data_IF_322360637520
#
_entry.id   IF_322360637520
#
_cell.length_a   1.000
_cell.length_b   1.000
_cell.length_c   1.000
_cell.angle_alpha   90.00
_cell.angle_beta   90.00
_cell.angle_gamma   90.00
#
_symmetry.space_group_name_H-M   'P 1'
#
loop_
_entity.id
_entity.type
_entity.pdbx_description
1 polymer ?
#
# COMPACT_ATOMS: atom_id res chain seq x y z
N UNK A 1 29.92 5.55 20.88
CA UNK A 1 28.65 4.74 20.58
C UNK A 1 28.77 3.13 20.03
N UNK A 2 28.88 1.98 20.80
CA UNK A 2 29.40 1.57 20.13
C UNK A 2 27.93 0.75 19.30
N UNK A 3 28.69 0.89 18.15
CA UNK A 3 28.03 0.31 16.75
C UNK A 3 26.85 -1.27 16.76
N UNK A 4 25.79 -0.89 16.90
CA UNK A 4 25.16 -2.46 17.24
C UNK A 4 25.39 -3.36 15.90
N UNK A 5 25.86 -4.51 16.67
CA UNK A 5 26.63 -5.46 15.07
C UNK A 5 24.98 -5.51 13.96
N UNK A 6 25.42 -5.90 13.04
CA UNK A 6 24.43 -6.21 11.99
C UNK A 6 23.37 -7.31 12.21
N UNK A 7 23.96 -8.47 12.76
CA UNK A 7 23.11 -9.44 13.54
C UNK A 7 21.82 -9.15 14.37
N UNK A 8 22.26 -8.25 15.32
CA UNK A 8 21.56 -7.66 16.42
C UNK A 8 20.89 -6.75 15.89
N UNK A 9 20.83 -6.01 14.76
CA UNK A 9 20.16 -5.11 14.00
C UNK A 9 19.03 -5.56 13.38
N UNK A 10 19.29 -7.09 13.10
CA UNK A 10 18.49 -7.77 12.12
C UNK A 10 17.21 -8.41 12.85
N UNK A 11 17.89 -8.94 13.78
CA UNK A 11 17.44 -9.61 14.81
C UNK A 11 15.93 -8.69 15.48
N UNK A 12 16.70 -7.11 15.88
CA UNK A 12 15.31 -6.05 16.60
C UNK A 12 14.37 -5.85 15.31
N UNK A 13 15.30 -5.84 14.23
CA UNK A 13 14.11 -5.28 12.90
C UNK A 13 12.97 -6.23 12.65
N UNK A 14 13.50 -7.53 12.73
CA UNK A 14 12.67 -9.25 12.85
C UNK A 14 11.36 -8.93 13.83
N UNK A 15 12.13 -8.87 15.01
CA UNK A 15 11.60 -8.46 15.86
C UNK A 15 10.19 -7.32 15.86
N UNK A 16 10.79 -6.01 15.58
CA UNK A 16 9.63 -5.16 15.56
C UNK A 16 8.82 -5.21 13.85
N UNK A 17 9.07 -5.86 13.05
CA UNK A 17 8.23 -6.37 12.24
C UNK A 17 7.55 -6.88 12.06
N UNK A 18 7.79 -7.95 13.17
CA UNK A 18 6.81 -8.84 13.31
C UNK A 18 5.49 -8.09 13.93
N UNK A 19 6.32 -7.99 15.43
CA UNK A 19 4.78 -7.02 16.06
C UNK A 19 4.08 -5.83 15.54
N UNK A 20 4.99 -5.31 14.45
CA UNK A 20 3.75 -4.11 14.17
C UNK A 20 3.09 -5.05 12.94
N UNK A 21 3.54 -5.49 12.03
CA UNK A 21 2.56 -6.60 11.43
C UNK A 21 1.35 -7.09 11.81
N UNK A 22 1.58 -7.88 13.31
CA UNK A 22 0.48 -8.55 14.49
C UNK A 22 -0.35 -7.13 14.78
N UNK A 23 0.20 -6.38 15.25
CA UNK A 23 -0.76 -5.41 16.00
C UNK A 23 -1.48 -4.77 14.77
N UNK A 24 -1.03 -4.42 12.98
CA UNK A 24 -1.64 -4.05 12.23
C UNK A 24 -2.86 -4.48 11.50
N UNK A 25 -2.40 -5.79 11.76
CA UNK A 25 -3.23 -7.07 11.26
C UNK A 25 -4.56 -7.33 12.12
N UNK A 26 -4.68 -6.85 13.57
CA UNK A 26 -5.51 -6.83 14.75
C UNK A 26 -6.32 -6.01 14.39
N UNK A 27 -5.64 -4.73 14.35
CA UNK A 27 -6.58 -3.44 14.53
C UNK A 27 -7.67 -3.60 12.87
N UNK A 28 -6.85 -4.12 11.52
CA UNK A 28 -7.20 -3.66 10.36
C UNK A 28 -8.18 -4.74 10.11
N UNK A 29 -8.54 -6.38 10.91
CA UNK A 29 -9.69 -6.73 10.95
C UNK A 29 -10.48 -5.96 11.70
N UNK A 30 -10.40 -6.12 12.62
CA UNK A 30 -11.45 -5.34 13.83
C UNK A 30 -12.33 -4.09 12.95
N UNK A 31 -11.09 -2.96 12.07
CA UNK A 31 -12.10 -2.39 11.23
C UNK A 31 -12.99 -3.10 10.22
N UNK A 32 -12.10 -3.85 9.79
CA UNK A 32 -12.80 -4.97 9.01
C UNK A 32 -14.09 -4.99 9.20
N UNK A 33 -14.74 -5.86 10.44
CA UNK A 33 -15.90 -6.33 10.81
C UNK A 33 -16.38 -4.94 11.25
N UNK A 34 -16.46 -3.79 11.68
CA UNK A 34 -16.94 -2.77 11.74
C UNK A 34 -17.82 -2.15 10.48
N UNK A 35 -16.51 -2.00 9.18
CA UNK A 35 -17.19 -1.63 8.05
C UNK A 35 -18.06 -2.55 7.32
N UNK A 36 -17.87 -3.60 7.52
CA UNK A 36 -19.06 -5.01 7.53
C UNK A 36 -19.91 -4.70 8.12
N UNK A 37 -19.87 -4.88 9.14
CA UNK A 37 -21.20 -4.00 9.64
C UNK A 37 -22.17 -3.08 9.24
N UNK A 38 -21.73 -2.10 8.96
CA UNK A 38 -22.20 -0.87 9.30
C UNK A 38 -22.80 -0.99 7.81
N UNK A 39 -21.93 -1.77 6.49
CA UNK A 39 -22.58 -1.44 5.44
C UNK A 39 -24.01 -3.01 5.33
N UNK A 40 -24.01 -4.04 6.26
CA UNK A 40 -25.48 -4.64 6.65
C UNK A 40 -26.02 -4.60 7.01
N UNK A 41 -25.84 -3.23 7.85
CA UNK A 41 -27.35 -2.20 8.53
C UNK A 41 -27.80 -1.37 7.51
N UNK A 42 -27.34 -1.33 6.04
CA UNK A 42 -28.14 -0.60 5.38
C UNK A 42 -28.36 -1.30 3.74
N UNK A 43 -28.00 -2.48 3.93
CA UNK A 43 -28.21 -3.92 3.07
C UNK A 43 -28.95 -5.09 3.73
N UNK A 44 -30.35 -4.81 4.47
CA UNK A 44 -30.92 -5.71 4.71
C UNK A 44 -31.51 -7.00 4.16
N UNK A 45 -31.32 -7.41 2.92
CA UNK A 45 -31.42 -8.28 1.34
C UNK A 45 -30.29 -9.02 1.42
N UNK A 46 -28.69 -8.70 1.46
CA UNK A 46 -27.53 -8.95 0.73
C UNK A 46 -27.23 -9.99 1.04
N UNK A 47 -27.20 -11.17 0.14
CA UNK A 47 -26.70 -12.01 0.38
C UNK A 47 -25.03 -12.73 0.19
N UNK A 48 -24.48 -11.31 -0.24
CA UNK A 48 -22.80 -11.30 -1.11
C UNK A 48 -21.88 -11.41 0.13
N UNK A 49 -21.42 -12.63 0.01
CA UNK A 49 -19.81 -12.50 0.68
C UNK A 49 -19.11 -11.27 0.60
N UNK A 50 -18.89 -10.73 -0.40
CA UNK A 50 -17.92 -9.63 -0.47
C UNK A 50 -18.67 -8.31 -0.84
N UNK A 51 -18.64 -6.96 0.44
CA UNK A 51 -19.20 -5.94 0.08
C UNK A 51 -18.61 -5.17 -1.16
N UNK A 52 -19.72 -4.25 -2.00
CA UNK A 52 -19.00 -3.41 -2.61
C UNK A 52 -18.93 -1.74 -1.88
N UNK A 53 -18.32 -1.48 -1.95
CA UNK A 53 -17.96 -0.40 -1.31
C UNK A 53 -17.44 0.78 -1.98
N UNK A 54 -17.73 1.80 -1.66
CA UNK A 54 -16.99 3.51 -1.79
C UNK A 54 -15.77 3.66 -0.88
N UNK A 55 -14.66 3.99 -1.74
CA UNK A 55 -13.30 4.39 -1.01
C UNK A 55 -12.87 5.84 -1.38
N UNK A 56 -11.98 6.24 -0.28
CA UNK A 56 -11.37 7.48 -0.92
C UNK A 56 -9.86 6.34 -0.57
N UNK A 57 -8.55 7.13 -1.60
CA UNK A 57 -7.24 6.36 -1.52
C UNK A 57 -6.78 7.80 -1.82
N UNK A 58 -5.29 7.97 -0.90
CA UNK A 58 -4.18 9.08 -1.15
C UNK A 58 -3.09 8.37 -0.61
N UNK A 59 -1.52 8.71 -0.89
CA UNK A 59 -0.61 8.76 -1.04
C UNK A 59 -0.43 9.90 0.34
N UNK A 60 1.00 9.64 0.73
CA UNK A 60 2.03 10.39 1.82
C UNK A 60 3.23 10.16 1.85
N UNK A 61 4.24 10.69 1.58
CA UNK A 61 5.94 10.59 1.03
C UNK A 61 6.99 11.36 2.50
N UNK A 62 7.41 10.28 2.57
CA UNK A 62 8.46 10.85 4.23
C UNK A 62 9.25 12.02 3.54
N UNK A 63 9.82 12.55 2.34
CA UNK A 63 10.29 14.02 2.15
C UNK A 63 8.90 14.65 0.99
N UNK A 64 9.34 15.81 0.95
CA UNK A 64 8.62 16.41 -0.03
C UNK A 64 9.03 16.30 -1.15
N UNK A 65 7.99 16.57 -2.19
CA UNK A 65 8.26 16.74 -3.65
C UNK A 65 8.70 15.15 -4.21
N UNK A 66 9.45 15.24 -5.71
CA UNK A 66 9.52 13.68 -6.06
C UNK A 66 10.20 12.92 -6.16
N UNK A 67 11.49 13.13 -5.32
CA UNK A 67 12.56 12.23 -4.56
C UNK A 67 12.38 11.59 -3.75
N UNK A 68 11.24 11.41 -3.51
CA UNK A 68 11.03 10.95 -1.72
C UNK A 68 11.23 8.77 -1.72
N UNK A 69 11.89 8.65 -1.01
CA UNK A 69 12.15 6.93 -0.87
C UNK A 69 11.21 6.12 -0.72
N UNK A 70 10.50 6.63 0.24
CA UNK A 70 9.47 5.50 0.61
C UNK A 70 8.23 6.60 0.91
N UNK A 71 6.89 5.94 0.49
CA UNK A 71 6.00 6.71 0.52
C UNK A 71 4.58 5.40 1.45
N UNK A 72 3.21 5.53 1.37
CA UNK A 72 2.57 4.55 1.75
C UNK A 72 1.11 5.57 0.99
N UNK A 73 0.43 4.38 0.41
CA UNK A 73 -0.75 4.53 0.34
C UNK A 73 -1.86 3.75 1.03
N UNK A 74 -2.73 4.97 1.32
CA UNK A 74 -3.88 4.49 1.86
C UNK A 74 -4.94 4.46 1.59
N UNK A 75 -5.97 3.60 1.93
CA UNK A 75 -7.49 3.12 1.54
C UNK A 75 -8.36 3.61 2.95
N UNK A 76 -9.85 4.68 3.04
CA UNK A 76 -10.29 4.72 3.84
C UNK A 76 -11.77 4.82 2.89
N UNK A 77 -12.54 3.85 3.85
CA UNK A 77 -13.67 3.83 3.82
C UNK A 77 -14.64 5.00 3.82
N UNK A 78 -15.53 5.61 2.71
CA UNK A 78 -16.19 6.86 2.75
C UNK A 78 -17.43 6.61 3.49
N UNK A 79 -17.87 5.84 3.81
CA UNK A 79 -19.33 5.70 4.84
C UNK A 79 -18.76 5.57 6.68
N UNK A 80 -18.22 4.77 7.10
CA UNK A 80 -17.49 4.90 8.39
C UNK A 80 -16.09 6.05 8.47
N UNK A 81 -15.52 6.12 7.05
CA UNK A 81 -14.36 7.16 7.78
C UNK A 81 -13.05 6.22 8.20
N UNK A 82 -12.95 4.76 8.63
CA UNK A 82 -12.16 4.00 8.81
C UNK A 82 -10.80 3.73 7.44
N UNK A 83 -9.85 4.01 8.34
CA UNK A 83 -8.40 3.45 7.47
C UNK A 83 -8.89 1.85 7.03
N UNK A 84 -8.86 1.04 5.84
CA UNK A 84 -9.04 -0.07 5.61
C UNK A 84 -7.99 -1.17 5.59
N UNK A 85 -7.01 -0.32 4.21
CA UNK A 85 -5.82 -1.23 3.97
C UNK A 85 -4.73 -0.23 4.11
N UNK A 86 -3.55 -0.24 3.79
CA UNK A 86 -2.73 0.62 3.44
C UNK A 86 -1.23 -0.16 3.06
N UNK A 87 -0.72 0.57 2.13
CA UNK A 87 0.84 -0.44 1.52
C UNK A 87 1.44 0.63 1.50
N UNK A 88 2.88 0.37 2.16
CA UNK A 88 3.92 0.70 2.07
C UNK A 88 5.36 0.67 1.06
N UNK A 89 5.59 1.58 0.18
CA UNK A 89 6.11 1.45 -1.02
C UNK A 89 7.64 1.74 -0.81
N UNK A 90 8.63 1.63 -0.92
CA UNK A 90 9.71 1.71 -0.79
C UNK A 90 11.50 1.39 -1.76
N UNK A 91 11.72 2.44 -2.37
CA UNK A 91 13.33 2.39 -3.46
C UNK A 91 14.33 2.15 -2.38
N UNK A 92 14.23 2.12 -0.82
CA UNK A 92 15.45 2.20 -0.21
C UNK A 92 15.53 1.05 0.76
N UNK A 93 17.04 0.10 0.77
CA UNK A 93 16.61 -0.71 2.07
C UNK A 93 18.35 -0.66 2.54
N UNK A 94 18.91 -0.32 3.87
CA UNK A 94 19.96 0.01 4.25
C UNK A 94 20.72 -0.75 3.94
N UNK A 95 20.73 -1.93 3.89
CA UNK A 95 20.95 -3.51 3.71
C UNK A 95 21.50 -3.51 2.27
N UNK A 96 21.13 -3.18 1.60
CA UNK A 96 21.54 -3.33 0.35
C UNK A 96 22.48 -1.95 -0.02
N UNK A 97 22.49 -0.53 0.46
CA UNK A 97 23.38 0.06 0.45
C UNK A 97 24.76 -0.11 1.02
N UNK A 98 24.85 -1.09 2.42
CA UNK A 98 25.96 -0.90 2.55
C UNK A 98 26.84 -2.07 2.11
N UNK A 99 25.80 -3.21 1.29
CA UNK A 99 26.22 -4.31 0.74
C UNK A 99 26.98 -3.81 -0.88
N UNK A 100 26.22 -2.74 -1.53
CA UNK A 100 27.27 -1.92 -2.55
C UNK A 100 28.01 -1.32 -2.20
N UNK A 101 28.05 -0.34 -1.13
CA UNK A 101 29.54 -0.03 -0.74
C UNK A 101 30.87 -0.71 -0.39
N UNK A 102 29.78 -2.01 0.30
CA UNK A 102 31.22 -2.68 0.56
C UNK A 102 32.02 -3.66 -0.11
N UNK A 103 30.83 -4.40 -1.45
CA UNK A 103 31.30 -5.30 -2.22
C UNK A 103 31.39 -4.73 -3.43
N UNK A 104 30.58 -3.64 -3.80
CA UNK A 104 30.45 -3.09 -5.32
C UNK A 104 29.53 -3.57 -6.12
N UNK A 105 28.53 -2.50 -6.61
CA UNK A 105 27.33 -2.71 -7.19
C UNK A 105 27.69 -3.94 -8.44
N UNK A 106 28.50 -3.98 -9.02
CA UNK A 106 28.85 -4.58 -10.27
C UNK A 106 29.90 -6.08 -10.29
N UNK A 107 29.31 -6.40 -8.94
CA UNK A 107 30.41 -7.97 -8.70
C UNK A 107 29.71 -8.73 -8.57
N UNK A 108 30.37 -9.94 -8.82
CA UNK A 108 29.72 -11.26 -8.89
C UNK A 108 29.65 -11.26 -7.24
N UNK A 109 30.37 -10.55 -5.95
CA UNK A 109 30.51 -11.10 -4.88
C UNK A 109 28.75 -10.20 -4.82
N UNK A 110 28.40 -9.15 -4.96
CA UNK A 110 27.54 -8.28 -4.79
C UNK A 110 26.20 -9.30 -5.00
N UNK A 111 25.98 -10.17 -6.33
CA UNK A 111 25.11 -10.82 -6.70
C UNK A 111 25.42 -12.09 -5.97
N UNK A 112 25.73 -12.67 -5.70
CA UNK A 112 25.50 -14.05 -4.42
C UNK A 112 24.95 -13.47 -3.38
N UNK A 113 25.47 -12.34 -3.04
CA UNK A 113 24.74 -11.82 -1.65
C UNK A 113 23.56 -11.43 -1.89
N UNK A 114 23.05 -10.94 -2.84
CA UNK A 114 21.95 -10.14 -3.03
C UNK A 114 20.72 -11.05 -3.68
N UNK A 115 21.03 -12.22 -3.76
CA UNK A 115 20.69 -13.14 -4.07
C UNK A 115 20.06 -14.16 -2.98
N UNK A 116 20.26 -13.81 -2.07
CA UNK A 116 20.36 -14.48 -0.44
C UNK A 116 19.55 -13.27 0.02
N UNK A 117 19.81 -12.29 -0.08
CA UNK A 117 19.04 -10.81 0.33
C UNK A 117 17.59 -10.69 -0.11
N UNK A 118 17.74 -11.21 -1.33
CA UNK A 118 16.55 -10.54 -1.99
C UNK A 118 14.88 -10.65 -1.62
N UNK A 119 14.75 -11.80 -0.64
CA UNK A 119 13.31 -12.50 0.33
C UNK A 119 13.00 -11.28 1.71
N UNK A 120 14.45 -10.85 1.86
CA UNK A 120 14.64 -9.64 2.98
C UNK A 120 14.74 -7.88 2.92
N UNK A 121 14.71 -7.88 1.37
CA UNK A 121 14.73 -6.62 0.45
C UNK A 121 14.10 -5.85 1.19
N UNK A 122 14.00 -4.55 1.26
CA UNK A 122 13.37 -3.46 1.77
C UNK A 122 13.00 -2.84 0.55
N UNK A 123 13.31 -3.28 -0.44
CA UNK A 123 12.48 -2.23 -1.72
C UNK A 123 12.08 -3.14 -2.46
N UNK A 124 10.71 -2.34 -2.60
CA UNK A 124 9.35 -2.99 -3.24
C UNK A 124 9.15 -2.30 -4.47
N UNK A 125 9.60 -1.27 -5.09
CA UNK A 125 9.53 -0.43 -5.80
C UNK A 125 10.37 0.66 -6.94
N UNK A 126 10.81 -0.27 -7.87
CA UNK A 126 11.53 0.47 -9.20
C UNK A 126 11.21 1.99 -9.87
N UNK A 127 11.28 2.88 -10.02
CA UNK A 127 11.41 3.73 -10.82
C UNK A 127 10.27 5.41 -9.76
N UNK A 128 10.04 5.97 -10.26
CA UNK A 128 9.46 7.68 -9.83
C UNK A 128 8.62 7.37 -8.32
N UNK A 129 9.01 8.66 -7.99
CA UNK A 129 7.90 8.51 -5.82
C UNK A 129 6.50 8.93 -6.56
N UNK A 130 5.79 9.34 -8.07
CA UNK A 130 5.02 9.11 -8.40
C UNK A 130 4.26 8.12 -8.80
N UNK A 131 5.12 7.18 -9.57
CA UNK A 131 4.05 6.03 -9.62
C UNK A 131 4.00 4.87 -8.47
N UNK A 132 4.75 5.37 -7.15
CA UNK A 132 4.73 4.83 -5.92
C UNK A 132 2.75 4.84 -5.22
N UNK A 133 2.44 5.75 -5.50
CA UNK A 133 0.95 5.71 -5.55
C UNK A 133 0.23 4.89 -6.34
N UNK A 134 0.55 4.94 -7.37
CA UNK A 134 -0.19 4.05 -8.68
C UNK A 134 0.08 2.53 -7.93
N UNK A 135 1.57 2.13 -8.09
CA UNK A 135 1.88 1.14 -7.83
C UNK A 135 1.54 0.39 -6.00
N UNK A 136 1.13 1.67 -5.16
CA UNK A 136 0.60 1.05 -3.95
C UNK A 136 -1.14 0.89 -3.95
N UNK A 137 -1.76 1.60 -5.18
CA UNK A 137 -3.04 1.38 -5.13
C UNK A 137 -3.64 -0.02 -5.74
N UNK A 138 -2.71 -0.60 -6.63
CA UNK A 138 -3.13 -1.42 -7.70
C UNK A 138 -2.66 -3.24 -6.62
N UNK A 139 -1.59 -3.03 -5.52
CA UNK A 139 -1.69 -4.08 -4.67
C UNK A 139 -2.78 -3.48 -3.46
N UNK A 140 -3.07 -2.50 -3.18
CA UNK A 140 -4.54 -2.56 -1.86
C UNK A 140 -5.36 -3.09 -2.57
N UNK A 141 -5.83 -2.79 -4.19
CA UNK A 141 -6.59 -3.17 -4.38
C UNK A 141 -7.19 -4.78 -4.76
N UNK A 142 -5.75 -5.61 -5.01
CA UNK A 142 -5.39 -6.75 -5.96
C UNK A 142 -5.62 -7.80 -4.63
N UNK A 143 -5.71 -7.26 -3.27
CA UNK A 143 -5.90 -8.33 -1.93
C UNK A 143 -7.46 -7.82 -1.31
N UNK A 144 -7.93 -6.70 -2.01
CA UNK A 144 -9.49 -6.02 -1.19
C UNK A 144 -10.20 -7.28 -0.86
N UNK A 145 -10.52 -8.10 -2.04
CA UNK A 145 -11.49 -9.42 -1.81
C UNK A 145 -11.67 -10.62 -0.79
N UNK A 146 -9.87 -10.60 -0.43
CA UNK A 146 -9.66 -11.52 0.76
C UNK A 146 -9.91 -10.93 1.83
N UNK A 147 -10.20 -9.44 2.01
CA UNK A 147 -10.84 -8.62 2.98
C UNK A 147 -11.77 -8.13 3.12
N UNK A 148 -12.56 -9.55 2.32
CA UNK A 148 -14.11 -9.36 2.03
C UNK A 148 -15.59 -7.55 1.36
N UNK A 149 -14.16 -7.24 1.10
CA UNK A 149 -14.65 -5.91 0.04
C UNK A 149 -13.93 -5.88 -1.46
N UNK A 150 -15.19 -4.78 -2.52
CA UNK A 150 -14.77 -4.82 -3.42
C UNK A 150 -14.92 -3.19 -3.77
N UNK A 151 -13.46 -2.22 -3.93
CA UNK A 151 -13.77 -0.97 -4.25
C UNK A 151 -13.84 -0.63 -5.38
N UNK A 152 -15.91 -0.75 -5.78
CA UNK A 152 -16.16 0.13 -6.69
C UNK A 152 -16.41 1.22 -7.27
N UNK A 153 -16.20 2.16 -6.15
CA UNK A 153 -15.71 3.47 -6.13
C UNK A 153 -15.28 4.57 -5.65
N UNK A 154 -14.27 4.86 -6.14
CA UNK A 154 -13.11 6.00 -5.95
C UNK A 154 -13.55 7.34 -5.70
N UNK A 155 -13.62 7.86 -4.30
CA UNK A 155 -13.57 9.26 -4.33
C UNK A 155 -12.21 9.21 -4.31
N UNK A 156 -12.13 10.65 -5.44
CA UNK A 156 -10.90 11.12 -5.85
C UNK A 156 -11.08 12.91 -5.91
N UNK A 157 -9.55 13.63 -5.68
CA UNK A 157 -10.16 15.30 -6.76
C UNK A 157 -9.54 14.64 -8.14
N UNK A 158 -9.56 15.88 -8.72
CA UNK A 158 -9.25 16.14 -10.19
C UNK A 158 -8.73 15.29 -10.80
N UNK A 159 -7.60 14.49 -10.43
CA UNK A 159 -6.43 13.72 -10.95
C UNK A 159 -7.28 12.38 -10.80
N UNK A 160 -7.09 11.83 -12.40
CA UNK A 160 -7.84 10.35 -12.30
C UNK A 160 -7.08 9.81 -13.55
N UNK A 161 -5.49 10.07 -12.60
CA UNK A 161 -4.13 9.08 -13.47
C UNK A 161 -4.45 7.78 -12.30
N UNK A 162 -4.56 7.79 -11.32
CA UNK A 162 -5.08 6.33 -10.33
C UNK A 162 -5.98 5.80 -10.55
N UNK A 163 -7.11 6.30 -10.77
CA UNK A 163 -8.74 5.88 -11.07
C UNK A 163 -8.49 5.00 -12.36
N UNK A 164 -8.04 5.70 -13.80
CA UNK A 164 -7.51 4.66 -14.80
C UNK A 164 -6.72 3.52 -14.87
N UNK A 165 -5.66 3.69 -14.43
CA UNK A 165 -4.64 2.88 -13.86
C UNK A 165 -5.22 1.47 -13.47
N UNK A 166 -5.80 1.82 -12.38
CA UNK A 166 -6.62 0.62 -11.46
C UNK A 166 -7.76 0.35 -12.80
N UNK A 167 -8.83 0.66 -13.39
CA UNK A 167 -9.43 0.40 -14.53
C UNK A 167 -8.58 -0.15 -15.50
N UNK A 168 -7.42 0.21 -16.13
CA UNK A 168 -6.55 -1.04 -16.71
C UNK A 168 -6.13 -2.23 -16.52
N UNK A 169 -5.79 -2.69 -14.89
CA UNK A 169 -5.69 -3.76 -14.75
C UNK A 169 -7.14 -4.86 -14.74
N UNK A 170 -8.23 -4.14 -14.53
CA UNK A 170 -9.29 -5.56 -14.23
C UNK A 170 -9.35 -6.39 -13.43
N UNK A 171 -9.01 -5.79 -12.36
CA UNK A 171 -8.80 -6.33 -10.87
C UNK A 171 -9.53 -7.45 -10.45
N UNK A 172 -11.05 -6.58 -11.12
CA UNK A 172 -12.45 -7.15 -10.23
C UNK A 172 -13.27 -7.88 -11.44
N UNK A 173 -12.24 -8.26 -12.90
CA UNK A 173 -12.40 -9.01 -14.32
C UNK A 173 -13.21 -7.86 -15.03
N UNK A 174 -13.43 -8.20 -16.26
CA UNK A 174 -13.90 -6.87 -17.12
C UNK A 174 -15.62 -6.70 -16.81
N UNK A 175 -16.20 -7.38 -16.05
CA UNK A 175 -17.31 -6.91 -16.10
C UNK A 175 -18.17 -5.65 -14.40
N UNK A 176 -16.72 -5.35 -13.59
CA UNK A 176 -16.47 -4.63 -13.03
C UNK A 176 -15.89 -3.25 -13.40
N UNK A 177 -16.59 -2.27 -13.33
CA UNK A 177 -15.62 -0.93 -13.42
C UNK A 177 -15.42 -0.24 -12.41
N UNK A 178 -14.48 0.15 -12.08
CA UNK A 178 -14.17 0.96 -10.78
C UNK A 178 -14.50 2.75 -11.07
N UNK A 179 -15.89 2.91 -10.58
CA UNK A 179 -16.56 3.97 -10.92
C UNK A 179 -15.36 5.95 -10.05
N UNK A 180 -15.31 6.60 -10.51
CA UNK A 180 -14.82 8.10 -10.50
C UNK A 180 -16.16 8.78 -9.47
N UNK A 181 -15.78 8.81 -8.34
CA UNK A 181 -16.45 9.90 -7.84
C UNK A 181 -15.99 11.77 -7.06
N UNK A 182 -15.99 12.89 -8.23
CA UNK A 182 -15.65 14.05 -7.63
C UNK A 182 -15.62 14.65 -6.30
N UNK A 183 -14.52 15.06 -5.93
CA UNK A 183 -15.04 16.11 -4.53
C UNK A 183 -15.48 17.65 -5.02
N UNK A 184 -16.56 17.60 -4.25
CA UNK A 184 -17.25 19.37 -5.04
C UNK A 184 -16.71 20.32 -4.63
N UNK A 185 -15.50 20.37 -3.42
CA UNK A 185 -14.69 21.20 -3.21
C UNK A 185 -13.53 21.27 -3.66
N UNK A 186 -13.20 20.63 -4.73
CA UNK A 186 -11.65 20.78 -5.37
C UNK A 186 -11.75 22.16 -5.68
N UNK A 187 -11.12 22.83 -5.40
CA UNK A 187 -10.17 24.13 -5.94
C UNK A 187 -9.21 24.10 -7.03
N UNK A 188 -9.12 23.90 -8.26
CA UNK A 188 -8.35 23.69 -9.07
C UNK A 188 -7.18 24.79 -9.49
N UNK A 189 -5.75 24.06 -8.78
CA UNK A 189 -4.98 24.60 -8.43
C UNK A 189 -4.33 25.45 -9.98
N UNK A 190 -4.61 26.44 -10.42
CA UNK A 190 -4.48 27.11 -11.73
C UNK A 190 -2.38 27.64 -11.48
#
# INVERSE_FOLDING_TARGET
MPLMSSKTFNEIKCYINSAYSLASQTVLNYVHNSVQNAYRKLDQNGSNTITDIAVSFDGTWLTRGHTSQIGIGCVVDTLTGYVIDYEIMSKYCPTCISAKNELGETTAEYDVWYSGHKNSCQINHVGTSRAMEMKAAAKIWSRSEACGFRYTTLLSDGDAKTHKFLNSLKIYGPDVEILKEECINHVSKG
#
